data_IF_451814916554
#
_entry.id   IF_451814916554
#
_cell.length_a   1.000
_cell.length_b   1.000
_cell.length_c   1.000
_cell.angle_alpha   90.00
_cell.angle_beta   90.00
_cell.angle_gamma   90.00
#
_symmetry.space_group_name_H-M   'P 1'
#
loop_
_entity.id
_entity.type
_entity.pdbx_description
1 polymer ?
#
# COMPACT_ATOMS: atom_id res chain seq x y z
N UNK A 1 -1.35 23.55 6.63
CA UNK A 1 -1.72 24.29 5.46
C UNK A 1 -1.18 25.16 4.74
N UNK A 2 -0.85 24.85 3.70
CA UNK A 2 -0.48 26.75 3.04
C UNK A 2 -1.77 27.75 2.80
N UNK A 3 -1.71 28.68 3.21
CA UNK A 3 -2.10 29.53 2.75
C UNK A 3 -1.61 30.50 1.72
N UNK A 4 -1.64 29.66 0.10
CA UNK A 4 -0.92 30.28 -0.71
C UNK A 4 -2.33 30.68 -1.97
N UNK A 5 -2.16 32.08 -1.28
CA UNK A 5 -3.20 32.68 -2.49
C UNK A 5 -2.79 32.40 -4.00
N UNK A 6 -4.12 32.44 -4.69
CA UNK A 6 -3.41 32.16 -5.54
C UNK A 6 -2.68 32.98 -6.78
N UNK A 7 -1.41 32.73 -7.55
CA UNK A 7 -1.19 33.83 -8.26
C UNK A 7 -1.39 33.77 -9.86
N UNK A 8 -1.93 34.93 -10.04
CA UNK A 8 -2.26 34.92 -11.14
C UNK A 8 -1.54 36.24 -12.14
N UNK A 9 -1.35 35.92 -13.75
CA UNK A 9 -0.30 36.74 -14.61
C UNK A 9 -0.99 37.08 -15.82
N UNK A 10 -1.26 38.51 -15.75
CA UNK A 10 -2.24 39.08 -17.23
C UNK A 10 -0.94 39.51 -17.60
N UNK A 11 -0.79 39.07 -18.68
CA UNK A 11 -0.37 39.45 -20.10
C UNK A 11 -1.43 39.98 -21.54
N UNK A 12 -1.16 41.29 -21.56
CA UNK A 12 -1.92 42.19 -22.25
C UNK A 12 -1.44 43.33 -22.72
N UNK A 13 -1.55 43.47 -24.14
CA UNK A 13 -1.13 45.16 -24.31
C UNK A 13 -1.33 46.28 -23.85
N UNK A 14 -3.21 45.91 -23.99
CA UNK A 14 -3.81 47.15 -22.96
C UNK A 14 -3.80 47.35 -21.77
N UNK A 15 -3.10 48.31 -20.93
CA UNK A 15 -3.43 48.65 -19.95
C UNK A 15 -4.27 48.47 -19.40
N UNK A 16 -5.03 49.31 -19.90
CA UNK A 16 -7.28 49.36 -19.27
C UNK A 16 -7.51 47.89 -18.81
N UNK A 17 -7.41 46.72 -19.70
CA UNK A 17 -7.61 45.48 -19.69
C UNK A 17 -6.83 44.78 -18.56
N UNK A 18 -5.24 45.33 -18.37
CA UNK A 18 -4.56 44.66 -17.38
C UNK A 18 -4.90 44.93 -15.78
N UNK A 19 -5.00 46.73 -15.94
CA UNK A 19 -6.33 46.72 -14.67
C UNK A 19 -7.02 46.98 -14.17
N UNK A 20 -8.11 46.26 -15.16
CA UNK A 20 -9.61 45.56 -14.99
C UNK A 20 -9.02 44.67 -14.61
N UNK A 21 -8.54 43.45 -14.86
CA UNK A 21 -7.94 42.38 -14.25
C UNK A 21 -7.52 41.94 -12.92
N UNK A 22 -6.55 42.99 -12.48
CA UNK A 22 -5.99 43.28 -11.41
C UNK A 22 -6.94 43.30 -10.85
N UNK A 23 -7.97 44.54 -10.58
CA UNK A 23 -8.99 45.00 -9.93
C UNK A 23 -10.01 43.80 -9.54
N UNK A 24 -10.34 43.45 -10.36
CA UNK A 24 -11.39 42.30 -10.23
C UNK A 24 -11.27 41.24 -9.56
N UNK A 25 -9.57 40.44 -10.28
CA UNK A 25 -9.23 39.41 -9.71
C UNK A 25 -8.53 39.93 -8.04
N UNK A 26 -8.31 41.09 -7.47
CA UNK A 26 -7.85 41.12 -6.21
C UNK A 26 -8.83 41.50 -5.36
N UNK A 27 -9.83 41.69 -5.89
CA UNK A 27 -11.30 41.91 -4.92
C UNK A 27 -11.83 40.05 -4.70
N UNK A 28 -11.41 38.84 -5.22
CA UNK A 28 -10.56 37.99 -4.36
C UNK A 28 -10.13 37.31 -4.18
N UNK A 29 -9.59 38.39 -3.64
CA UNK A 29 -8.22 37.41 -3.13
C UNK A 29 -6.85 36.87 -3.67
N UNK A 30 -7.02 37.05 -5.06
CA UNK A 30 -5.87 36.59 -5.91
C UNK A 30 -4.55 37.71 -5.95
N UNK A 31 -3.21 37.04 -6.18
CA UNK A 31 -2.28 38.05 -6.30
C UNK A 31 -1.99 38.10 -7.88
N UNK A 32 -2.03 39.25 -8.68
CA UNK A 32 -2.47 39.46 -9.68
C UNK A 32 -0.94 40.40 -10.05
N UNK A 33 -0.20 39.62 -11.28
CA UNK A 33 1.00 40.30 -11.57
C UNK A 33 0.38 40.76 -13.21
N UNK A 34 0.72 41.87 -13.38
CA UNK A 34 0.28 42.21 -15.13
C UNK A 34 1.65 42.49 -15.85
N UNK A 35 1.84 42.50 -17.26
CA UNK A 35 2.75 42.96 -18.07
C UNK A 35 2.29 43.04 -19.55
N UNK A 36 2.34 44.05 -20.00
CA UNK A 36 2.26 44.54 -21.41
C UNK A 36 2.44 44.62 -22.69
N UNK A 37 3.96 43.59 -22.47
CA UNK A 37 4.94 42.82 -23.49
C UNK A 37 4.80 41.41 -23.21
N UNK A 38 4.88 40.43 -24.24
CA UNK A 38 4.92 38.85 -24.46
C UNK A 38 6.04 38.15 -23.81
N UNK A 39 6.85 38.81 -24.45
CA UNK A 39 8.64 39.01 -23.78
C UNK A 39 8.68 38.71 -22.81
N UNK A 40 8.48 40.23 -21.97
CA UNK A 40 8.33 40.18 -20.06
C UNK A 40 7.35 39.33 -19.78
N UNK A 41 6.07 39.19 -19.74
CA UNK A 41 5.35 38.18 -19.41
C UNK A 41 5.54 36.80 -19.09
N UNK A 42 6.09 36.26 -20.54
CA UNK A 42 6.99 34.93 -20.55
C UNK A 42 7.97 35.20 -20.01
N UNK A 43 8.85 35.65 -19.47
CA UNK A 43 10.52 35.46 -18.26
C UNK A 43 9.61 35.74 -17.19
N UNK A 44 8.81 36.35 -16.97
CA UNK A 44 8.30 35.96 -15.48
C UNK A 44 7.20 34.98 -15.52
N UNK A 45 6.69 34.44 -16.36
CA UNK A 45 5.96 33.36 -16.14
C UNK A 45 6.87 32.25 -15.81
N UNK A 46 7.80 32.04 -16.68
CA UNK A 46 9.40 30.85 -16.37
C UNK A 46 9.78 30.87 -15.38
N UNK A 47 10.51 32.31 -14.74
CA UNK A 47 10.78 32.69 -13.64
C UNK A 47 10.47 32.48 -12.24
N UNK A 48 8.83 32.52 -12.34
CA UNK A 48 7.90 32.36 -10.93
C UNK A 48 7.37 31.48 -11.02
N UNK A 49 6.31 31.47 -10.08
CA UNK A 49 4.55 30.72 -9.78
C UNK A 49 4.21 31.05 -9.88
N UNK A 50 3.53 30.94 -11.22
CA UNK A 50 1.69 31.39 -11.34
C UNK A 50 0.86 30.10 -11.68
N UNK A 51 -0.06 30.31 -11.13
CA UNK A 51 -0.87 28.83 -11.20
C UNK A 51 -1.98 29.54 -12.56
N UNK A 52 -1.87 30.50 -12.73
CA UNK A 52 -2.86 31.10 -14.25
C UNK A 52 -2.06 31.92 -14.65
N UNK A 53 -1.93 31.61 -16.08
CA UNK A 53 -2.05 33.33 -16.84
C UNK A 53 -2.81 33.18 -17.96
N UNK A 54 -3.47 34.82 -17.35
CA UNK A 54 -3.94 35.04 -18.60
C UNK A 54 -3.54 36.03 -19.75
N UNK A 55 -3.98 35.51 -20.93
CA UNK A 55 -2.83 35.67 -21.90
C UNK A 55 -3.53 36.15 -23.43
N UNK A 56 -3.30 37.10 -23.65
CA UNK A 56 -3.83 38.29 -25.12
C UNK A 56 -3.03 37.29 -25.94
N UNK A 57 -3.89 36.48 -27.45
CA UNK A 57 -3.00 36.10 -28.43
C UNK A 57 -2.65 37.51 -29.48
N UNK A 58 -2.73 38.56 -29.47
CA UNK A 58 -2.06 39.82 -30.01
C UNK A 58 -1.29 40.73 -29.00
N UNK A 59 0.33 40.30 -29.12
CA UNK A 59 1.05 41.11 -28.23
C UNK A 59 1.63 41.58 -29.63
N UNK A 60 2.54 43.38 -28.77
CA UNK A 60 2.98 43.74 -29.76
C UNK A 60 4.53 43.59 -29.81
N UNK A 61 5.17 42.04 -29.41
CA UNK A 61 6.41 41.80 -29.54
C UNK A 61 6.41 40.11 -29.67
N UNK A 62 5.83 39.39 -29.78
CA UNK A 62 5.63 37.67 -30.22
C UNK A 62 4.12 37.86 -30.16
N UNK A 63 4.18 36.63 -30.84
CA UNK A 63 2.70 35.52 -31.01
C UNK A 63 2.33 35.37 -29.58
N UNK A 64 1.24 35.47 -29.11
CA UNK A 64 0.57 34.78 -28.00
C UNK A 64 0.43 33.39 -27.94
N UNK A 65 0.33 32.87 -29.20
CA UNK A 65 0.35 31.69 -29.29
C UNK A 65 1.72 30.95 -28.98
N UNK A 66 2.61 31.41 -29.68
CA UNK A 66 4.12 31.31 -29.29
C UNK A 66 4.43 31.26 -27.61
N UNK A 67 3.95 31.95 -27.16
CA UNK A 67 4.05 32.25 -25.50
C UNK A 67 3.28 30.69 -25.14
N UNK A 68 1.81 30.36 -25.44
CA UNK A 68 1.42 29.35 -24.85
C UNK A 68 2.03 28.14 -25.09
N UNK A 69 2.42 27.77 -26.44
CA UNK A 69 3.37 26.74 -26.56
C UNK A 69 4.48 26.62 -25.87
N UNK A 70 5.46 27.93 -25.55
CA UNK A 70 6.53 27.68 -24.17
C UNK A 70 6.15 27.64 -23.10
N UNK A 71 4.83 27.95 -22.40
CA UNK A 71 4.29 27.69 -21.31
C UNK A 71 3.92 26.11 -21.02
N UNK A 72 3.31 26.08 -22.38
CA UNK A 72 3.16 24.34 -21.96
C UNK A 72 4.27 23.27 -22.09
N UNK A 73 5.10 23.57 -22.62
CA UNK A 73 6.40 23.05 -23.11
C UNK A 73 7.20 22.74 -21.32
N UNK A 74 7.47 24.40 -20.84
CA UNK A 74 8.58 24.14 -19.84
C UNK A 74 7.82 24.86 -18.58
N UNK A 75 6.14 24.97 -18.42
CA UNK A 75 5.67 24.97 -17.30
C UNK A 75 4.28 24.02 -17.20
N UNK A 76 4.18 23.45 -17.52
CA UNK A 76 2.76 22.19 -17.80
C UNK A 76 1.71 22.48 -16.94
N UNK A 77 2.42 22.68 -15.78
CA UNK A 77 1.73 22.72 -13.97
C UNK A 77 0.67 24.09 -14.28
N UNK A 78 1.21 25.41 -14.83
CA UNK A 78 0.46 26.75 -15.36
C UNK A 78 -0.75 26.46 -15.92
N UNK A 79 -1.79 26.76 -15.85
CA UNK A 79 -3.19 26.88 -16.60
C UNK A 79 -3.49 28.28 -17.46
N UNK A 80 -3.14 28.20 -18.52
CA UNK A 80 -3.39 29.07 -19.63
C UNK A 80 -4.89 29.54 -19.61
N UNK A 81 -5.28 30.84 -19.70
CA UNK A 81 -6.59 31.14 -20.25
C UNK A 81 -6.50 32.52 -21.23
N UNK A 82 -6.81 32.15 -22.29
CA UNK A 82 -6.33 32.86 -23.59
C UNK A 82 -7.57 33.77 -23.66
N UNK A 83 -7.55 35.02 -23.59
CA UNK A 83 -8.24 36.53 -24.19
C UNK A 83 -7.82 36.82 -24.95
N UNK A 84 -9.06 37.39 -26.01
CA UNK A 84 -9.06 37.34 -27.65
C UNK A 84 -10.16 38.57 -27.85
N UNK A 85 -9.54 39.50 -28.59
CA UNK A 85 -10.90 40.45 -29.61
C UNK A 85 -11.61 40.10 -30.72
N UNK A 86 -10.72 38.70 -31.70
CA UNK A 86 -10.89 38.28 -32.55
C UNK A 86 -11.69 36.87 -32.20
N UNK A 87 -12.45 36.54 -31.88
CA UNK A 87 -13.34 35.35 -31.79
C UNK A 87 -13.74 34.97 -32.60
N UNK A 88 -12.83 34.68 -33.32
CA UNK A 88 -13.12 33.50 -34.64
C UNK A 88 -13.34 31.96 -34.06
N UNK A 89 -14.14 30.96 -34.24
CA UNK A 89 -13.84 29.68 -34.03
C UNK A 89 -12.95 29.07 -34.29
N UNK A 90 -11.95 29.22 -35.41
CA UNK A 90 -11.26 28.94 -35.64
C UNK A 90 -10.11 29.11 -34.65
N UNK A 91 -9.39 30.55 -34.16
CA UNK A 91 -8.68 30.65 -33.17
C UNK A 91 -9.10 29.87 -32.01
N UNK A 92 -9.90 30.06 -31.40
CA UNK A 92 -10.54 29.33 -30.15
C UNK A 92 -9.89 28.20 -29.83
N UNK A 93 -10.56 27.09 -31.49
CA UNK A 93 -9.69 25.90 -31.27
C UNK A 93 -8.44 25.68 -31.82
N UNK A 94 -7.76 26.68 -32.34
CA UNK A 94 -6.36 26.89 -32.19
C UNK A 94 -5.54 26.39 -30.83
N UNK A 95 -6.06 27.66 -29.97
CA UNK A 95 -5.87 27.87 -28.44
C UNK A 95 -6.21 26.82 -27.69
N UNK A 96 -7.28 26.22 -27.73
CA UNK A 96 -7.79 24.93 -26.76
C UNK A 96 -6.45 23.73 -27.65
N UNK A 97 -6.66 23.34 -28.56
CA UNK A 97 -5.48 22.55 -29.58
C UNK A 97 -3.65 22.47 -28.85
N UNK A 98 -3.50 24.42 -29.03
CA UNK A 98 -2.08 24.34 -28.00
C UNK A 98 -2.00 23.98 -26.94
N UNK A 99 -3.22 24.10 -25.73
CA UNK A 99 -3.26 23.40 -24.87
C UNK A 99 -3.58 24.34 -23.33
N UNK A 100 -4.44 25.70 -24.18
CA UNK A 100 -5.02 26.71 -23.04
C UNK A 100 -6.07 25.55 -22.63
N UNK A 101 -5.88 26.06 -21.21
CA UNK A 101 -7.58 25.46 -20.07
C UNK A 101 -8.75 26.09 -20.51
N UNK A 102 -9.22 27.42 -20.69
CA UNK A 102 -10.22 28.32 -21.60
C UNK A 102 -9.87 29.66 -22.47
N UNK A 103 -10.86 29.70 -23.13
CA UNK A 103 -10.15 30.74 -23.71
C UNK A 103 -11.90 32.17 -22.79
N UNK A 104 -11.42 33.35 -23.13
CA UNK A 104 -12.74 34.37 -22.75
C UNK A 104 -12.56 35.21 -23.90
N UNK A 105 -13.49 35.91 -24.67
CA UNK A 105 -13.71 36.64 -25.79
C UNK A 105 -13.98 38.10 -25.33
N UNK A 106 -12.80 38.96 -25.81
CA UNK A 106 -12.92 40.45 -25.51
C UNK A 106 -13.95 41.10 -26.41
N UNK A 107 -14.86 41.99 -25.59
CA UNK A 107 -15.28 42.65 -24.18
C UNK A 107 -15.88 41.27 -23.43
N UNK A 108 -15.22 41.30 -22.40
CA UNK A 108 -16.35 40.05 -21.42
C UNK A 108 -16.32 40.86 -20.05
N UNK A 109 -17.25 40.10 -18.96
CA UNK A 109 -17.58 40.61 -18.37
C UNK A 109 -17.06 40.29 -16.49
N UNK A 110 -17.30 40.75 -15.60
CA UNK A 110 -16.68 40.43 -14.30
C UNK A 110 -16.76 39.12 -13.59
N UNK A 111 -18.03 38.43 -13.89
CA UNK A 111 -18.76 37.37 -13.94
C UNK A 111 -17.98 36.05 -14.76
N UNK A 112 -17.60 36.77 -16.37
CA UNK A 112 -16.97 35.40 -16.88
C UNK A 112 -15.83 35.11 -16.59
N UNK A 113 -14.68 36.73 -16.31
CA UNK A 113 -13.28 36.19 -16.17
C UNK A 113 -13.33 36.02 -14.46
N UNK A 114 -13.75 35.75 -13.39
CA UNK A 114 -14.08 35.02 -12.38
C UNK A 114 -14.26 33.44 -12.32
N UNK A 115 -15.73 33.45 -13.15
CA UNK A 115 -16.38 32.19 -14.07
C UNK A 115 -14.78 31.00 -14.11
N UNK A 116 -14.36 31.98 -14.83
CA UNK A 116 -12.96 30.80 -15.87
C UNK A 116 -11.80 30.89 -15.23
N UNK A 117 -11.56 32.18 -14.21
CA UNK A 117 -10.33 31.40 -13.31
C UNK A 117 -10.82 30.66 -12.00
N UNK A 118 -11.89 30.50 -11.76
CA UNK A 118 -12.18 29.98 -10.82
C UNK A 118 -12.27 28.47 -10.78
N UNK A 119 -12.71 27.93 -12.51
CA UNK A 119 -12.86 26.97 -13.24
C UNK A 119 -11.24 26.02 -12.90
N UNK A 120 -10.25 27.54 -13.45
CA UNK A 120 -8.94 27.14 -13.78
C UNK A 120 -8.39 26.37 -12.15
N UNK A 121 -8.80 27.50 -10.95
CA UNK A 121 -7.56 27.38 -9.70
C UNK A 121 -8.69 25.73 -9.49
N UNK A 122 -9.61 25.50 -9.91
CA UNK A 122 -10.22 24.47 -9.13
C UNK A 122 -9.75 23.13 -10.37
N UNK A 123 -9.55 23.36 -11.09
CA UNK A 123 -8.88 22.09 -11.63
C UNK A 123 -7.31 21.65 -11.89
N UNK A 124 -6.99 22.80 -11.47
CA UNK A 124 -5.46 23.07 -10.57
C UNK A 124 -5.15 21.98 -9.35
N UNK A 125 -6.00 22.41 -8.12
CA UNK A 125 -5.98 22.39 -7.37
C UNK A 125 -6.57 20.63 -7.05
N UNK A 126 -7.63 19.93 -7.96
CA UNK A 126 -7.72 18.64 -8.29
C UNK A 126 -6.19 17.60 -9.03
N UNK A 127 -5.75 18.53 -9.81
CA UNK A 127 -4.39 17.94 -10.43
C UNK A 127 -3.53 17.75 -9.00
N UNK A 128 -3.33 18.83 -8.30
CA UNK A 128 -1.92 18.89 -7.22
C UNK A 128 -2.24 18.14 -6.11
N UNK A 129 -3.86 17.71 -5.87
CA UNK A 129 -4.34 16.97 -5.51
C UNK A 129 -3.76 15.08 -5.46
N UNK A 130 -4.53 15.15 -6.64
CA UNK A 130 -4.27 13.68 -7.45
C UNK A 130 -2.64 13.49 -7.02
N UNK A 131 -1.56 13.99 -7.69
CA UNK A 131 -0.32 14.15 -7.77
C UNK A 131 0.27 13.90 -6.45
N UNK A 132 -0.26 14.90 -5.42
CA UNK A 132 -0.12 14.36 -4.05
C UNK A 132 -0.98 13.04 -3.69
N UNK A 133 -1.96 12.29 -3.69
CA UNK A 133 -1.83 11.54 -3.12
C UNK A 133 -1.21 10.27 -3.92
N UNK A 134 -1.03 9.95 -4.96
CA UNK A 134 -0.35 9.07 -5.87
C UNK A 134 0.82 9.39 -5.57
N UNK A 135 1.78 10.13 -4.93
CA UNK A 135 2.76 10.63 -4.34
C UNK A 135 3.05 9.24 -3.40
N UNK A 136 1.82 9.89 -2.25
CA UNK A 136 1.58 9.40 -0.53
C UNK A 136 1.55 7.51 -1.27
N UNK A 137 0.30 7.53 -2.36
CA UNK A 137 0.40 5.59 -2.80
C UNK A 137 1.77 4.93 -2.85
N UNK A 138 2.40 5.90 -3.69
CA UNK A 138 3.72 5.71 -3.76
C UNK A 138 4.77 5.43 -2.76
N UNK A 139 5.16 5.90 -1.87
CA UNK A 139 5.51 6.32 -0.59
C UNK A 139 5.14 5.07 0.46
N UNK A 140 3.63 4.79 0.33
CA UNK A 140 3.36 3.56 1.20
C UNK A 140 3.75 2.68 0.44
N UNK A 141 3.42 1.89 -0.73
CA UNK A 141 3.73 0.82 -1.09
C UNK A 141 4.96 0.38 -1.88
N UNK A 142 5.91 1.32 -2.05
CA UNK A 142 7.31 1.30 -2.64
C UNK A 142 7.78 -0.02 -1.65
N UNK A 143 8.80 -0.99 -2.98
CA UNK A 143 8.89 -2.20 -2.05
C UNK A 143 10.63 -1.30 -0.93
N UNK A 144 11.06 -0.43 -0.96
CA UNK A 144 11.71 0.27 -0.18
C UNK A 144 11.01 0.57 1.14
N UNK A 145 9.37 0.32 1.00
CA UNK A 145 9.21 0.30 2.52
C UNK A 145 8.30 -1.10 3.22
N UNK A 146 8.75 -1.92 1.98
CA UNK A 146 8.38 -3.49 2.23
C UNK A 146 9.87 -4.12 3.11
N UNK A 147 9.71 -4.27 4.45
CA UNK A 147 10.65 -4.51 5.71
C UNK A 147 10.71 -6.31 5.19
N UNK A 148 12.26 -6.77 4.71
CA UNK A 148 12.26 -8.56 4.67
C UNK A 148 13.66 -8.21 3.90
N UNK A 149 14.51 -9.37 4.30
CA UNK A 149 15.33 -9.70 3.29
C UNK A 149 15.78 -11.32 3.65
N UNK A 150 14.67 -11.71 4.23
CA UNK A 150 13.90 -13.40 3.65
C UNK A 150 14.52 -13.45 2.12
N UNK A 151 15.09 -14.48 1.85
CA UNK A 151 15.21 -15.31 0.98
C UNK A 151 13.78 -15.38 0.04
N UNK A 152 12.65 -15.81 0.96
CA UNK A 152 11.08 -16.05 0.07
C UNK A 152 10.61 -14.85 -0.16
N UNK A 153 10.81 -13.99 1.10
CA UNK A 153 10.82 -12.20 0.79
C UNK A 153 10.87 -11.57 -0.73
N UNK A 154 12.47 -12.01 -1.10
CA UNK A 154 13.27 -11.66 -2.08
C UNK A 154 12.41 -12.22 -3.40
N UNK A 155 12.12 -13.60 -3.07
CA UNK A 155 11.86 -14.28 -4.38
C UNK A 155 10.26 -13.62 -4.62
N UNK A 156 9.64 -13.59 -3.63
CA UNK A 156 7.95 -12.76 -3.84
C UNK A 156 8.49 -11.16 -4.63
N UNK A 157 9.18 -10.52 -4.08
CA UNK A 157 9.72 -9.49 -4.76
C UNK A 157 9.98 -9.60 -6.44
N UNK A 158 10.46 -10.42 -6.48
CA UNK A 158 10.91 -10.37 -7.81
C UNK A 158 9.83 -10.89 -8.86
N UNK A 159 8.72 -12.20 -8.38
CA UNK A 159 7.85 -12.46 -9.09
C UNK A 159 6.53 -11.16 -9.07
N UNK A 160 6.79 -10.13 -8.04
CA UNK A 160 6.13 -9.44 -8.21
C UNK A 160 6.33 -8.58 -9.38
N UNK A 161 8.07 -7.87 -9.54
CA UNK A 161 7.87 -6.94 -10.58
C UNK A 161 7.58 -7.78 -12.00
N UNK A 162 7.89 -9.06 -12.70
CA UNK A 162 7.75 -10.08 -13.44
C UNK A 162 5.98 -9.98 -13.75
N UNK A 163 4.92 -9.75 -12.64
CA UNK A 163 3.62 -9.68 -12.66
C UNK A 163 3.17 -8.75 -12.98
N UNK A 164 3.60 -7.54 -12.79
CA UNK A 164 3.33 -6.20 -12.56
C UNK A 164 3.45 -5.52 -13.67
N UNK A 165 4.34 -5.93 -14.32
CA UNK A 165 4.42 -5.47 -16.19
C UNK A 165 3.06 -6.53 -17.43
N UNK A 166 2.00 -6.98 -16.46
CA UNK A 166 1.27 -7.66 -16.92
C UNK A 166 0.15 -7.36 -16.32
N UNK A 167 -1.12 -7.23 -17.68
CA UNK A 167 -2.43 -7.52 -16.91
C UNK A 167 -3.23 -8.43 -16.37
N UNK A 168 -2.55 -9.73 -15.86
CA UNK A 168 -2.43 -11.02 -15.43
C UNK A 168 -3.05 -11.22 -13.58
N UNK A 169 -4.43 -11.85 -13.89
CA UNK A 169 -5.21 -11.69 -12.34
C UNK A 169 -3.79 -11.88 -11.21
N UNK A 170 -3.64 -11.37 -10.01
CA UNK A 170 -2.97 -12.15 -9.19
C UNK A 170 -3.70 -12.24 -7.81
N UNK A 171 -3.72 -13.99 -7.16
CA UNK A 171 -4.33 -14.39 -6.20
C UNK A 171 -3.15 -14.44 -5.09
N UNK A 172 -3.05 -13.20 -4.03
CA UNK A 172 -2.14 -13.63 -2.72
C UNK A 172 -2.88 -13.83 -2.02
N UNK A 173 -2.21 -15.30 -1.44
CA UNK A 173 -2.22 -16.27 -0.18
C UNK A 173 -1.62 -15.92 0.99
N UNK A 174 -2.33 -15.70 2.31
CA UNK A 174 -1.38 -15.61 3.28
C UNK A 174 -2.25 -15.39 4.66
N UNK A 175 -1.63 -15.76 5.31
CA UNK A 175 -2.18 -15.55 6.82
C UNK A 175 -2.60 -14.13 7.37
N UNK A 176 -3.44 -14.24 7.86
CA UNK A 176 -3.94 -12.93 8.82
C UNK A 176 -2.63 -11.78 9.48
N UNK A 177 -2.78 -10.59 9.10
CA UNK A 177 -1.72 -10.00 9.38
C UNK A 177 -0.25 -10.30 8.93
N UNK A 178 0.20 -10.80 7.55
CA UNK A 178 1.19 -11.12 7.04
C UNK A 178 1.95 -9.70 5.73
N UNK A 179 0.65 -8.89 5.89
CA UNK A 179 0.90 -7.91 4.76
C UNK A 179 0.26 -7.96 3.46
N UNK A 180 -0.35 -8.72 3.18
CA UNK A 180 -1.09 -9.15 1.95
C UNK A 180 -1.47 -7.61 1.03
N UNK A 181 -1.96 -6.51 1.85
CA UNK A 181 -2.23 -4.86 1.33
C UNK A 181 -0.94 -4.65 1.06
N UNK A 182 0.37 -4.97 1.25
CA UNK A 182 1.34 -4.43 1.06
C UNK A 182 2.09 -4.61 -0.27
N UNK A 183 1.94 -6.30 -0.30
CA UNK A 183 2.31 -6.36 -1.59
C UNK A 183 1.43 -6.17 -2.58
N UNK A 184 0.08 -5.98 -2.50
CA UNK A 184 -0.85 -5.92 -3.78
C UNK A 184 -0.81 -4.77 -3.92
N UNK A 185 -0.49 -3.50 -3.20
CA UNK A 185 -0.43 -1.96 -2.96
C UNK A 185 1.17 -2.02 -4.23
N UNK A 186 2.29 -3.07 -4.11
CA UNK A 186 3.81 -2.89 -4.36
C UNK A 186 3.29 -3.22 -6.00
N UNK A 187 2.03 -4.35 -6.31
CA UNK A 187 1.98 -4.78 -7.68
C UNK A 187 1.54 -4.10 -8.65
N UNK A 188 0.44 -2.78 -7.41
CA UNK A 188 0.12 -1.59 -8.24
C UNK A 188 0.92 -0.49 -8.90
N UNK A 189 1.82 -0.15 -7.88
CA UNK A 189 2.69 1.02 -7.83
C UNK A 189 3.57 0.19 -9.19
N UNK A 190 4.28 -0.97 -9.37
CA UNK A 190 4.99 -1.37 -10.44
C UNK A 190 4.65 -1.81 -11.72
N UNK A 191 3.05 -1.17 -11.87
CA UNK A 191 2.66 -1.91 -12.78
C UNK A 191 2.91 -0.55 -14.27
N UNK A 192 1.89 -0.73 -15.12
CA UNK A 192 1.53 -0.09 -16.55
C UNK A 192 0.37 1.21 -15.76
N UNK A 193 -0.21 0.29 -14.92
CA UNK A 193 -1.55 1.21 -14.15
C UNK A 193 -1.33 1.98 -13.02
N UNK A 194 0.18 2.27 -12.60
CA UNK A 194 0.72 2.76 -11.51
C UNK A 194 0.08 4.68 -11.20
N UNK A 195 -0.22 5.13 -12.46
CA UNK A 195 -0.63 6.42 -12.35
C UNK A 195 -2.29 6.49 -12.86
N UNK A 196 -2.87 5.01 -12.44
CA UNK A 196 -4.40 5.15 -12.71
C UNK A 196 -5.08 4.91 -11.12
N UNK A 197 -5.92 4.45 -10.73
CA UNK A 197 -6.81 4.74 -9.91
C UNK A 197 -6.57 3.29 -8.53
N UNK A 198 -5.59 3.24 -7.48
CA UNK A 198 -5.97 1.74 -7.07
C UNK A 198 -6.75 1.67 -5.95
N UNK A 199 -8.41 0.93 -6.23
CA UNK A 199 -8.93 0.97 -5.00
C UNK A 199 -9.08 -0.50 -4.41
N UNK A 200 -9.49 -0.64 -2.94
CA UNK A 200 -9.58 -1.40 -2.30
C UNK A 200 -11.00 -1.74 -1.31
N UNK A 201 -11.15 -3.02 -1.59
CA UNK A 201 -12.38 -3.25 -1.26
C UNK A 201 -12.37 -4.53 -0.31
N UNK A 202 -12.78 -4.38 1.36
CA UNK A 202 -12.70 -5.76 2.19
C UNK A 202 -13.95 -6.43 2.00
N UNK A 203 -14.18 -7.45 1.67
CA UNK A 203 -15.37 -8.37 1.42
C UNK A 203 -15.81 -9.03 2.55
N UNK A 204 -14.98 -8.74 3.62
CA UNK A 204 -15.81 -9.37 5.33
C UNK A 204 -16.24 -8.53 5.69
N UNK A 205 -16.15 -6.90 5.58
CA UNK A 205 -16.87 -5.66 6.23
C UNK A 205 -18.40 -5.36 6.25
N UNK A 206 -18.47 -5.91 5.06
CA UNK A 206 -20.07 -5.53 4.32
C UNK A 206 -20.91 -6.80 4.61
N UNK A 207 -22.55 -6.48 4.92
CA UNK A 207 -23.41 -7.23 4.31
C UNK A 207 -23.35 -7.92 2.84
N UNK A 208 -23.74 -8.99 2.42
CA UNK A 208 -24.14 -9.46 1.25
C UNK A 208 -24.40 -8.41 0.08
N UNK A 209 -25.90 -7.63 0.69
CA UNK A 209 -26.58 -7.17 -0.38
C UNK A 209 -25.56 -6.02 -0.56
N UNK A 210 -25.19 -4.63 0.61
CA UNK A 210 -24.23 -3.98 0.64
C UNK A 210 -23.42 -3.80 -0.27
N UNK A 211 -22.43 -5.29 -0.03
CA UNK A 211 -21.20 -5.57 -0.85
C UNK A 211 -21.18 -5.57 -2.39
N UNK A 212 -22.85 -6.61 -3.03
CA UNK A 212 -22.84 -6.30 -4.18
C UNK A 212 -23.20 -4.79 -4.79
N UNK A 213 -24.44 -4.03 -4.07
CA UNK A 213 -23.92 -2.60 -4.31
C UNK A 213 -23.00 -1.83 -4.64
N UNK A 214 -21.96 -1.89 -3.34
CA UNK A 214 -20.88 -1.40 -3.39
C UNK A 214 -20.16 -1.59 -4.53
N UNK A 215 -19.62 -3.30 -5.20
CA UNK A 215 -19.27 -3.41 -6.37
C UNK A 215 -19.87 -2.94 -7.36
N UNK A 216 -21.04 -3.33 -7.68
CA UNK A 216 -21.43 -3.19 -9.09
C UNK A 216 -22.37 -1.63 -9.32
N UNK A 217 -22.96 -1.21 -8.27
CA UNK A 217 -23.26 -0.15 -8.25
C UNK A 217 -25.10 -0.56 -8.42
N UNK A 218 -26.00 0.67 -7.90
CA UNK A 218 -27.05 0.47 -8.23
C UNK A 218 -28.00 1.83 -8.73
N UNK A 219 -29.10 1.54 -9.28
CA UNK A 219 -29.69 2.77 -9.67
C UNK A 219 -31.21 3.13 -8.44
N UNK A 220 -31.44 3.93 -8.81
CA UNK A 220 -32.62 4.45 -7.46
C UNK A 220 -33.55 3.63 -7.59
N UNK A 221 -34.06 2.73 -6.46
CA UNK A 221 -35.46 2.17 -6.39
C UNK A 221 -35.32 0.66 -6.71
N UNK A 222 -33.94 0.21 -6.56
CA UNK A 222 -33.06 -1.22 -6.64
C UNK A 222 -33.35 -2.25 -5.13
N UNK A 223 -33.22 -1.36 -3.83
CA UNK A 223 -34.08 -1.57 -2.93
C UNK A 223 -34.10 -0.62 -1.81
N UNK A 224 -34.89 -0.81 -0.95
CA UNK A 224 -35.92 -0.06 -0.15
C UNK A 224 -34.81 1.21 0.42
N UNK A 225 -33.47 1.14 0.66
CA UNK A 225 -32.30 2.23 1.10
C UNK A 225 -32.41 2.85 -0.04
N UNK A 226 -32.28 2.51 -1.70
CA UNK A 226 -31.69 2.94 -2.57
C UNK A 226 -32.51 4.60 -2.88
N UNK A 227 -31.77 5.52 -2.60
CA UNK A 227 -32.72 7.03 -2.44
C UNK A 227 -32.16 7.31 -4.03
N UNK A 228 -30.93 7.24 -4.29
CA UNK A 228 -30.61 7.83 -5.59
C UNK A 228 -29.79 6.58 -6.24
N UNK A 229 -28.77 7.15 -7.04
CA UNK A 229 -28.21 6.26 -8.17
C UNK A 229 -26.52 6.30 -7.61
N UNK A 230 -25.85 5.27 -7.49
CA UNK A 230 -24.95 5.07 -7.11
C UNK A 230 -23.72 4.10 -8.11
N UNK A 231 -22.95 4.77 -8.19
CA UNK A 231 -21.91 4.17 -9.01
C UNK A 231 -21.15 2.96 -8.15
N UNK A 232 -20.70 2.16 -8.70
CA UNK A 232 -20.06 0.91 -8.04
C UNK A 232 -18.26 1.33 -8.75
N UNK A 233 -18.17 0.10 -7.16
CA UNK A 233 -16.21 0.34 -7.59
C UNK A 233 -15.97 -0.40 -8.95
N UNK A 234 -16.37 -1.28 -9.64
CA UNK A 234 -16.06 -1.48 -10.85
C UNK A 234 -15.74 0.02 -11.99
N UNK A 235 -16.76 0.86 -11.46
CA UNK A 235 -17.04 2.24 -12.57
C UNK A 235 -15.89 3.02 -12.37
N UNK A 236 -15.50 2.92 -10.64
CA UNK A 236 -14.60 3.97 -9.96
C UNK A 236 -13.50 3.10 -10.38
N UNK A 237 -12.79 2.06 -10.18
CA UNK A 237 -11.40 1.12 -10.71
C UNK A 237 -11.01 1.30 -12.43
N UNK A 238 -12.49 1.78 -13.24
CA UNK A 238 -12.17 1.69 -14.58
C UNK A 238 -10.59 1.98 -15.02
N UNK A 239 -10.08 1.42 -15.63
CA UNK A 239 -8.71 1.60 -16.26
C UNK A 239 -7.73 1.51 -14.88
N UNK A 240 -8.07 1.29 -13.95
CA UNK A 240 -7.17 0.90 -12.81
C UNK A 240 -6.71 -0.51 -12.39
N UNK A 241 -6.86 -0.75 -10.77
CA UNK A 241 -6.34 -1.92 -10.14
C UNK A 241 -7.60 -1.85 -9.04
N UNK A 242 -7.91 -2.76 -9.29
CA UNK A 242 -9.11 -3.33 -7.86
C UNK A 242 -8.38 -4.73 -7.12
N UNK A 243 -8.19 -3.85 -5.51
CA UNK A 243 -7.66 -5.19 -5.00
C UNK A 243 -9.06 -6.03 -3.95
N UNK A 244 -9.22 -6.67 -4.15
CA UNK A 244 -9.98 -7.59 -3.11
C UNK A 244 -9.41 -8.49 -2.10
N UNK A 245 -9.82 -7.65 -0.61
CA UNK A 245 -9.19 -8.21 0.07
C UNK A 245 -10.10 -9.40 0.69
N UNK A 246 -9.74 -10.45 1.23
CA UNK A 246 -10.58 -11.35 2.16
C UNK A 246 -11.75 -11.80 1.37
N UNK A 247 -11.39 -12.31 -0.44
CA UNK A 247 -11.89 -12.75 -1.42
C UNK A 247 -13.23 -14.03 -1.03
N UNK A 248 -12.79 -14.67 -0.08
CA UNK A 248 -13.36 -15.98 0.60
C UNK A 248 -14.47 -15.92 1.53
N UNK A 249 -14.91 -13.92 1.73
CA UNK A 249 -15.98 -14.07 2.05
C UNK A 249 -17.51 -13.93 0.81
N UNK A 250 -16.91 -13.50 -0.46
CA UNK A 250 -18.16 -13.52 -0.73
C UNK A 250 -19.14 -14.85 -1.22
N UNK A 251 -20.31 -14.69 -1.31
CA UNK A 251 -21.14 -15.25 -0.93
C UNK A 251 -21.49 -15.74 -3.18
N UNK A 252 -21.59 -16.95 -3.33
CA UNK A 252 -21.83 -17.72 -4.61
C UNK A 252 -22.41 -16.82 -5.76
N UNK A 253 -23.75 -16.24 -5.34
CA UNK A 253 -24.35 -14.97 -6.07
C UNK A 253 -22.89 -13.95 -6.97
N UNK A 254 -22.30 -13.06 -6.10
CA UNK A 254 -21.08 -12.19 -5.85
C UNK A 254 -20.66 -13.02 -6.87
N UNK A 255 -20.12 -14.23 -6.98
CA UNK A 255 -18.93 -14.45 -7.28
C UNK A 255 -19.30 -15.16 -8.67
N UNK A 256 -20.50 -15.80 -9.04
CA UNK A 256 -20.76 -15.50 -10.47
C UNK A 256 -20.64 -14.10 -10.98
N UNK A 257 -20.94 -12.85 -10.69
CA UNK A 257 -21.21 -11.85 -10.91
C UNK A 257 -19.50 -11.58 -11.38
N UNK A 258 -18.70 -11.91 -10.14
CA UNK A 258 -17.19 -11.10 -10.50
C UNK A 258 -16.98 -11.91 -11.58
N UNK A 259 -16.98 -13.52 -11.87
CA UNK A 259 -16.71 -14.13 -12.87
C UNK A 259 -16.61 -13.49 -14.13
N UNK A 260 -17.44 -13.12 -14.53
CA UNK A 260 -18.40 -12.53 -15.75
C UNK A 260 -17.72 -11.09 -16.36
N UNK A 261 -17.85 -10.21 -14.57
CA UNK A 261 -16.62 -9.61 -14.93
C UNK A 261 -15.52 -9.81 -15.48
N UNK A 262 -14.79 -10.76 -14.60
CA UNK A 262 -12.92 -11.42 -15.33
C UNK A 262 -13.03 -12.06 -16.54
N UNK A 263 -14.05 -12.51 -16.91
CA UNK A 263 -14.47 -12.84 -18.50
C UNK A 263 -14.56 -11.69 -19.53
N UNK A 264 -15.16 -11.20 -19.75
CA UNK A 264 -15.89 -10.51 -20.28
C UNK A 264 -15.63 -8.87 -20.25
N UNK A 265 -15.43 -8.36 -19.20
CA UNK A 265 -15.06 -7.01 -18.66
C UNK A 265 -16.56 -5.99 -19.00
N UNK A 266 -17.55 -6.91 -18.51
CA UNK A 266 -18.72 -6.45 -18.46
C UNK A 266 -19.42 -6.77 -16.72
N UNK A 267 -20.41 -5.50 -16.59
CA UNK A 267 -21.28 -5.76 -15.11
C UNK A 267 -22.74 -5.40 -15.53
N UNK A 268 -23.35 -5.68 -14.22
CA UNK A 268 -25.07 -4.79 -14.32
C UNK A 268 -25.01 -4.31 -12.92
N UNK A 269 -25.14 -2.85 -12.63
CA UNK A 269 -25.55 -2.87 -11.14
C UNK A 269 -27.37 -2.90 -10.70
N UNK A 270 -27.15 -3.32 -9.69
CA UNK A 270 -28.00 -3.60 -9.05
C UNK A 270 -29.39 -2.76 -9.62
N UNK A 271 -30.88 -3.50 -9.97
CA UNK A 271 -31.86 -3.09 -10.31
C UNK A 271 -31.88 -2.69 -12.05
N UNK A 272 -30.76 -2.42 -12.76
CA UNK A 272 -30.30 -2.22 -13.71
C UNK A 272 -30.32 -3.24 -14.69
N UNK A 273 -30.72 -3.28 -16.33
CA UNK A 273 -30.84 -3.85 -17.27
C UNK A 273 -29.84 -4.14 -18.28
N UNK A 274 -29.16 -2.74 -18.42
CA UNK A 274 -28.13 -2.84 -19.26
C UNK A 274 -26.79 -2.92 -18.69
N UNK A 275 -26.07 -3.49 -19.45
CA UNK A 275 -24.73 -3.39 -19.12
C UNK A 275 -23.24 -2.74 -19.10
N UNK A 276 -22.41 -2.60 -17.90
CA UNK A 276 -21.44 -1.58 -18.58
C UNK A 276 -20.43 -2.28 -18.99
N UNK A 277 -19.33 -1.10 -19.56
CA UNK A 277 -17.91 -2.01 -19.65
C UNK A 277 -17.26 -1.86 -18.47
N UNK A 278 -16.15 -2.26 -18.25
CA UNK A 278 -15.28 -1.90 -17.07
C UNK A 278 -13.67 -2.54 -17.94
N UNK A 279 -12.81 -1.94 -17.76
CA UNK A 279 -11.51 -2.28 -18.10
C UNK A 279 -10.47 -2.28 -16.16
N UNK A 280 -10.57 -3.73 -15.73
CA UNK A 280 -10.19 -3.16 -14.37
C UNK A 280 -9.21 -4.48 -14.23
N UNK A 281 -7.96 -4.43 -13.50
CA UNK A 281 -7.09 -5.74 -13.09
C UNK A 281 -7.18 -5.68 -11.87
N UNK A 282 -7.45 -7.42 -11.75
CA UNK A 282 -7.73 -7.58 -10.54
C UNK A 282 -6.58 -8.16 -9.37
N UNK A 283 -6.57 -7.86 -8.12
CA UNK A 283 -5.66 -8.32 -7.33
C UNK A 283 -6.45 -8.58 -5.95
N UNK A 284 -6.32 -10.14 -6.27
CA UNK A 284 -7.31 -10.35 -5.07
C UNK A 284 -6.33 -11.34 -3.91
N UNK A 285 -6.81 -11.07 -2.56
CA UNK A 285 -6.57 -11.29 -1.64
C UNK A 285 -7.59 -12.63 -0.65
N UNK A 286 -6.77 -13.79 -0.03
CA UNK A 286 -7.59 -14.63 1.00
C UNK A 286 -6.44 -14.94 2.03
N UNK A 287 -6.99 -15.45 3.34
CA UNK A 287 -6.45 -16.10 4.42
C UNK A 287 -7.11 -17.21 4.67
N UNK A 288 -7.96 -18.01 3.67
CA UNK A 288 -8.36 -19.57 3.36
C UNK A 288 -7.75 -19.91 2.45
N UNK A 289 -7.98 -21.54 2.24
CA UNK A 289 -7.93 -22.32 1.15
C UNK A 289 -8.84 -22.23 0.30
N UNK A 290 -8.67 -21.30 -0.84
CA UNK A 290 -9.87 -21.23 -1.72
C UNK A 290 -10.32 -23.15 -2.16
N UNK A 291 -9.16 -23.53 -2.67
CA UNK A 291 -9.47 -25.33 -3.09
C UNK A 291 -10.41 -25.63 -2.44
N UNK A 292 -9.92 -25.84 -0.52
CA UNK A 292 -11.07 -26.78 0.41
C UNK A 292 -12.46 -25.87 0.30
N UNK A 293 -12.72 -24.43 0.06
CA UNK A 293 -13.88 -24.19 -0.08
C UNK A 293 -14.49 -24.25 -1.28
N UNK A 294 -14.15 -24.72 -2.47
CA UNK A 294 -14.60 -25.60 -3.74
C UNK A 294 -15.32 -26.41 -3.15
N UNK A 295 -14.12 -27.38 -2.89
CA UNK A 295 -14.72 -28.92 -2.53
C UNK A 295 -15.64 -29.01 -1.23
N UNK A 296 -16.09 -27.94 -0.70
CA UNK A 296 -16.88 -27.64 0.37
C UNK A 296 -18.40 -26.97 -0.41
N UNK A 297 -18.44 -26.48 -1.54
CA UNK A 297 -19.39 -25.97 -2.11
C UNK A 297 -19.42 -24.83 -1.69
N UNK A 298 -18.53 -23.83 -1.01
CA UNK A 298 -18.90 -22.52 -0.69
C UNK A 298 -18.31 -22.14 -1.93
N UNK A 299 -17.24 -21.50 -2.48
CA UNK A 299 -16.61 -21.15 -3.57
C UNK A 299 -16.66 -21.83 -4.91
N UNK A 300 -16.72 -21.06 -6.12
CA UNK A 300 -16.70 -21.92 -7.37
C UNK A 300 -15.68 -21.78 -7.98
N UNK A 301 -15.90 -23.29 -8.64
CA UNK A 301 -14.48 -23.96 -9.29
C UNK A 301 -13.84 -23.02 -10.17
N UNK A 302 -14.68 -22.44 -11.37
CA UNK A 302 -14.45 -21.64 -12.48
C UNK A 302 -13.69 -20.30 -11.70
N UNK A 303 -14.43 -19.62 -10.68
CA UNK A 303 -13.57 -18.61 -10.42
C UNK A 303 -12.79 -18.51 -9.76
N UNK A 304 -12.00 -19.62 -9.31
CA UNK A 304 -10.78 -20.43 -8.46
C UNK A 304 -10.00 -20.49 -9.12
N UNK A 305 -9.99 -21.14 -10.66
CA UNK A 305 -8.88 -21.26 -11.72
C UNK A 305 -8.98 -19.81 -11.74
N UNK A 306 -10.15 -19.01 -12.64
CA UNK A 306 -9.83 -17.95 -13.02
C UNK A 306 -9.06 -16.41 -12.00
N UNK A 307 -8.66 -16.84 -11.13
CA UNK A 307 -7.90 -16.17 -9.84
C UNK A 307 -6.60 -16.51 -9.62
N UNK A 308 -6.94 -17.88 -9.87
CA UNK A 308 -5.31 -18.35 -9.47
C UNK A 308 -4.38 -18.43 -10.88
N UNK A 309 -4.73 -17.79 -11.47
CA UNK A 309 -3.64 -17.01 -12.83
C UNK A 309 -2.32 -17.13 -12.19
N UNK A 310 -1.85 -16.54 -11.56
CA UNK A 310 -0.50 -15.92 -10.90
C UNK A 310 -0.36 -15.56 -9.68
N UNK A 311 -0.54 -16.85 -9.00
CA UNK A 311 -0.37 -17.24 -7.07
C UNK A 311 0.79 -16.55 -6.74
N UNK A 312 0.58 -15.93 -5.42
CA UNK A 312 1.32 -14.94 -4.63
C UNK A 312 1.54 -16.03 -3.10
N UNK A 313 2.20 -16.79 -3.04
CA UNK A 313 1.98 -16.90 -1.14
C UNK A 313 2.58 -16.49 -0.07
N UNK A 314 2.57 -15.42 0.19
CA UNK A 314 3.15 -14.82 1.55
C UNK A 314 3.70 -16.07 2.63
N UNK A 315 4.70 -16.24 3.48
CA UNK A 315 4.44 -17.03 4.35
C UNK A 315 4.52 -16.15 5.40
N UNK A 316 3.95 -16.85 6.67
CA UNK A 316 4.05 -16.43 8.12
C UNK A 316 4.95 -15.99 8.54
N UNK A 317 5.16 -14.83 9.49
CA UNK A 317 6.26 -14.25 10.30
C UNK A 317 7.41 -15.54 10.92
N UNK A 318 6.65 -16.87 11.52
CA UNK A 318 7.27 -17.75 11.72
C UNK A 318 8.31 -18.88 11.00
N UNK A 319 8.08 -18.29 9.20
CA UNK A 319 8.84 -19.07 8.74
C UNK A 319 10.27 -18.34 8.51
N UNK A 320 9.75 -16.87 8.65
CA UNK A 320 10.95 -15.85 8.48
C UNK A 320 11.30 -15.01 9.23
N UNK A 321 11.92 -15.57 10.30
CA UNK A 321 12.25 -15.22 11.82
C UNK A 321 13.56 -14.13 11.91
N UNK A 322 14.30 -14.35 10.46
CA UNK A 322 15.15 -13.53 10.56
C UNK A 322 14.71 -11.93 9.87
N UNK A 323 13.23 -11.81 9.69
CA UNK A 323 13.04 -10.70 9.41
C UNK A 323 12.26 -9.97 10.82
N UNK A 324 12.51 -10.49 11.56
CA UNK A 324 11.17 -10.19 12.73
C UNK A 324 12.54 -9.41 13.44
N UNK A 325 13.78 -9.21 13.82
CA UNK A 325 14.22 -8.13 14.23
C UNK A 325 14.66 -6.43 13.85
N UNK A 326 14.37 -6.83 12.09
CA UNK A 326 14.45 -5.58 11.38
C UNK A 326 12.91 -4.92 11.37
N UNK A 327 11.92 -5.64 11.95
CA UNK A 327 10.11 -5.61 11.48
C UNK A 327 10.31 -4.57 12.47
N UNK A 328 11.02 -5.36 13.75
CA UNK A 328 10.87 -4.91 15.44
C UNK A 328 11.41 -3.40 15.71
N UNK A 329 12.60 -3.19 14.55
CA UNK A 329 13.43 -2.11 14.52
C UNK A 329 13.00 -1.03 13.90
N UNK A 330 12.03 -1.45 12.80
CA UNK A 330 11.43 -0.14 11.42
C UNK A 330 10.23 -0.04 12.68
N UNK A 331 9.05 -0.57 13.55
CA UNK A 331 8.34 -0.28 14.01
C UNK A 331 8.20 0.54 15.31
N UNK A 332 9.90 0.42 15.84
CA UNK A 332 10.49 1.05 16.94
C UNK A 332 10.95 2.34 16.71
N UNK A 333 11.22 2.44 15.53
CA UNK A 333 11.45 4.21 15.14
C UNK A 333 10.54 4.78 14.69
N UNK A 334 9.25 3.95 13.72
CA UNK A 334 8.62 4.68 13.74
C UNK A 334 7.22 5.48 14.74
N UNK A 335 7.60 4.53 15.93
CA UNK A 335 6.29 4.72 16.70
C UNK A 335 7.19 5.73 18.28
N UNK A 336 8.52 5.66 17.82
CA UNK A 336 9.72 6.55 18.45
C UNK A 336 9.17 7.86 17.45
N UNK A 337 9.28 8.01 16.57
CA UNK A 337 9.12 9.64 15.77
C UNK A 337 7.70 9.92 15.94
N UNK A 338 6.80 9.42 16.31
CA UNK A 338 5.28 9.40 16.56
C UNK A 338 5.05 10.43 17.99
N UNK A 339 5.74 9.32 18.86
CA UNK A 339 5.37 10.07 20.45
C UNK A 339 6.25 10.56 20.53
N UNK A 340 6.99 10.87 19.91
CA UNK A 340 8.51 12.11 20.45
C UNK A 340 9.61 11.38 21.47
N UNK A 341 8.96 10.40 21.61
CA UNK A 341 9.99 9.47 22.62
C UNK A 341 11.41 8.94 21.80
N UNK A 342 12.28 8.58 23.03
CA UNK A 342 14.01 8.20 22.74
C UNK A 342 13.81 7.23 23.13
N UNK A 343 13.78 5.98 22.73
CA UNK A 343 14.27 4.02 23.23
C UNK A 343 15.14 3.95 22.22
N UNK A 344 16.21 3.48 22.83
CA UNK A 344 17.72 3.12 21.90
C UNK A 344 17.47 1.96 21.10
N UNK A 345 16.47 0.42 21.64
CA UNK A 345 16.10 -0.57 21.09
C UNK A 345 15.93 -1.18 21.95
N UNK A 346 15.97 -2.51 21.68
CA UNK A 346 15.76 -4.04 22.44
C UNK A 346 17.19 -4.45 23.16
N UNK A 347 16.86 -5.53 24.24
CA UNK A 347 18.41 -6.36 24.47
C UNK A 347 17.98 -7.47 23.65
N UNK A 348 19.43 -8.15 24.20
CA UNK A 348 19.61 -9.04 23.26
C UNK A 348 18.61 -10.24 23.41
N UNK A 349 18.13 -10.39 25.42
CA UNK A 349 17.27 -11.51 25.79
C UNK A 349 15.70 -10.84 24.96
N UNK A 350 15.40 -10.08 24.60
CA UNK A 350 14.12 -9.41 24.50
C UNK A 350 13.70 -9.71 22.86
N UNK A 351 15.21 -9.51 22.00
CA UNK A 351 15.23 -9.78 20.52
C UNK A 351 14.97 -11.65 20.28
N UNK A 352 15.81 -12.01 21.19
CA UNK A 352 15.59 -13.54 21.70
C UNK A 352 14.31 -14.29 21.58
N UNK A 353 13.33 -13.58 22.63
CA UNK A 353 12.17 -14.05 23.21
C UNK A 353 11.11 -13.23 21.81
N UNK A 354 11.55 -12.42 21.40
CA UNK A 354 10.53 -11.94 20.30
C UNK A 354 10.77 -12.90 19.18
N UNK A 355 12.17 -13.31 18.65
CA UNK A 355 12.23 -14.55 17.41
C UNK A 355 11.78 -15.62 17.74
N UNK A 356 11.75 -16.04 19.05
CA UNK A 356 11.31 -17.39 19.00
C UNK A 356 9.73 -17.31 19.29
N UNK A 357 9.18 -16.53 19.62
CA UNK A 357 7.18 -16.37 19.59
C UNK A 357 6.92 -16.61 18.38
N UNK A 358 5.70 -17.11 18.33
CA UNK A 358 5.10 -17.95 16.95
C UNK A 358 4.27 -16.86 15.75
N UNK A 359 4.16 -15.46 16.91
CA UNK A 359 3.10 -14.92 15.91
C UNK A 359 2.14 -14.98 15.35
N UNK A 360 1.39 -15.61 15.74
CA UNK A 360 -0.02 -16.04 15.25
C UNK A 360 -0.58 -15.16 14.15
N UNK A 361 -0.44 -13.84 14.83
CA UNK A 361 -0.84 -12.21 13.98
C UNK A 361 -0.11 -11.63 13.25
N UNK A 362 0.97 -12.53 12.84
CA UNK A 362 2.30 -12.07 12.41
C UNK A 362 2.42 -10.90 12.40
N UNK A 363 2.92 -9.87 10.86
CA UNK A 363 3.69 -8.96 10.98
C UNK A 363 3.04 -7.34 12.46
N UNK A 364 1.46 -7.84 11.89
CA UNK A 364 0.50 -7.19 12.52
C UNK A 364 0.55 -6.83 13.59
N UNK A 365 0.22 -8.47 14.83
CA UNK A 365 0.57 -9.06 16.21
C UNK A 365 2.13 -7.83 16.46
N UNK A 366 2.91 -8.21 15.73
CA UNK A 366 4.33 -7.86 16.29
C UNK A 366 4.27 -6.31 16.07
N UNK A 367 3.46 -5.26 15.28
CA UNK A 367 3.40 -3.98 15.04
C UNK A 367 2.78 -3.73 16.50
N UNK A 368 1.58 -4.23 16.64
CA UNK A 368 1.16 -3.13 17.83
C UNK A 368 1.36 -3.74 19.15
N UNK A 369 1.78 -5.23 19.08
CA UNK A 369 3.47 -5.23 20.89
C UNK A 369 4.40 -4.36 20.59
N UNK A 370 4.92 -3.76 19.46
CA UNK A 370 6.22 -2.83 19.47
C UNK A 370 5.32 -1.84 20.20
N UNK A 371 4.17 -1.06 19.44
CA UNK A 371 3.44 0.36 19.61
C UNK A 371 3.16 0.45 21.19
N UNK A 372 2.57 -1.07 21.74
CA UNK A 372 2.43 -0.71 23.21
C UNK A 372 3.29 -0.87 23.95
N UNK A 373 4.67 -1.60 23.73
CA UNK A 373 5.81 -1.57 24.29
C UNK A 373 6.43 0.12 24.67
N UNK A 374 6.22 0.81 23.17
CA UNK A 374 6.88 2.33 23.14
C UNK A 374 6.09 3.13 23.97
N UNK A 375 4.64 2.58 23.90
CA UNK A 375 3.46 3.96 24.99
C UNK A 375 4.37 3.63 26.02
N UNK A 376 4.33 2.44 26.70
CA UNK A 376 4.81 2.07 28.17
C UNK A 376 6.27 2.36 28.69
N UNK A 377 7.08 2.66 27.53
CA UNK A 377 8.11 2.92 27.90
C UNK A 377 8.87 4.49 27.68
N UNK A 378 9.26 4.95 28.77
CA UNK A 378 9.54 6.75 28.10
C UNK A 378 11.19 6.65 27.53
N UNK A 379 12.06 6.17 28.24
CA UNK A 379 13.63 6.22 28.15
C UNK A 379 14.26 4.92 27.72
N UNK A 380 15.30 4.48 27.26
CA UNK A 380 16.26 3.04 27.06
C UNK A 380 16.21 2.16 26.27
N UNK A 381 16.15 1.03 26.75
CA UNK A 381 15.66 0.06 26.45
C UNK A 381 14.64 -0.79 26.29
N UNK A 382 13.98 -1.52 25.29
CA UNK A 382 13.38 -2.27 25.70
C UNK A 382 13.67 -3.86 26.23
N UNK A 383 13.58 -4.56 27.68
CA UNK A 383 14.10 -5.37 28.23
C UNK A 383 12.95 -6.35 28.89
N UNK A 384 13.29 -7.59 28.84
CA UNK A 384 12.21 -8.59 28.16
C UNK A 384 11.68 -8.81 29.61
N UNK A 385 11.92 -8.12 30.63
CA UNK A 385 10.57 -7.74 31.82
C UNK A 385 9.60 -7.49 31.56
N UNK A 386 9.52 -6.22 30.35
CA UNK A 386 8.62 -5.40 29.64
C UNK A 386 8.27 -6.34 28.96
N UNK A 387 8.53 -7.17 27.81
CA UNK A 387 8.29 -7.62 26.74
C UNK A 387 7.53 -8.86 27.16
N UNK A 388 7.64 -9.30 28.28
CA UNK A 388 6.90 -11.50 28.61
C UNK A 388 5.92 -11.08 28.25
N UNK A 389 5.15 -10.02 29.79
CA UNK A 389 3.84 -9.75 30.09
C UNK A 389 2.68 -9.64 27.94
N UNK A 390 3.73 -9.11 27.73
CA UNK A 390 2.88 -8.28 26.32
C UNK A 390 2.79 -9.43 25.58
N UNK A 391 3.89 -10.41 25.14
CA UNK A 391 3.51 -11.83 24.40
C UNK A 391 2.97 -12.92 25.44
N UNK A 392 2.89 -13.14 26.15
CA UNK A 392 2.06 -14.57 27.50
C UNK A 392 0.67 -13.98 26.95
N UNK A 393 0.07 -13.06 26.77
CA UNK A 393 -1.34 -12.57 26.71
C UNK A 393 -2.12 -13.67 25.46
N UNK A 394 -1.91 -13.57 24.69
CA UNK A 394 -2.76 -14.09 23.60
C UNK A 394 -2.42 -15.80 23.80
N UNK A 395 -4.07 -16.08 24.48
CA UNK A 395 -3.77 -17.55 24.88
C UNK A 395 -4.03 -18.66 23.92
N UNK A 396 -3.29 -19.05 22.82
CA UNK A 396 -3.02 -20.13 22.02
C UNK A 396 -1.62 -20.50 22.28
N UNK A 397 -0.46 -20.60 22.77
CA UNK A 397 0.72 -21.41 22.36
C UNK A 397 1.63 -21.39 24.05
N UNK A 398 1.14 -22.57 24.64
CA UNK A 398 2.42 -22.93 25.71
C UNK A 398 2.12 -24.34 24.92
N UNK A 399 3.61 -25.06 25.34
CA UNK A 399 3.66 -26.01 25.59
C UNK A 399 3.42 -26.07 27.09
N UNK A 400 2.59 -26.73 27.20
CA UNK A 400 2.09 -26.93 28.68
C UNK A 400 3.26 -26.32 30.06
N UNK A 401 3.33 -25.31 30.82
CA UNK A 401 3.79 -25.05 31.48
C UNK A 401 3.85 -26.41 32.88
N UNK A 402 5.17 -26.45 33.55
CA UNK A 402 4.39 -27.54 34.08
C UNK A 402 3.47 -27.08 35.36
N UNK A 403 2.39 -28.59 35.66
CA UNK A 403 0.92 -27.57 36.46
C UNK A 403 1.28 -28.08 37.60
N UNK A 404 2.80 -27.76 38.67
CA UNK A 404 3.30 -27.83 40.10
C UNK A 404 4.02 -26.40 39.92
N UNK A 405 3.59 -25.55 40.43
CA UNK A 405 4.86 -24.52 40.96
C UNK A 405 5.63 -25.25 42.52
N UNK A 406 6.97 -25.39 42.27
CA UNK A 406 7.36 -26.21 43.67
C UNK A 406 7.37 -24.93 44.62
N UNK A 407 6.82 -25.47 45.54
CA UNK A 407 6.92 -24.43 46.85
C UNK A 407 8.11 -24.91 47.55
N UNK A 408 9.36 -25.28 47.71
CA UNK A 408 10.74 -25.71 48.22
C UNK A 408 11.78 -25.44 47.19
N UNK A 409 12.75 -25.54 47.55
CA UNK A 409 14.10 -24.77 47.53
C UNK A 409 14.43 -26.22 46.35
N UNK A 410 14.42 -27.37 47.83
CA UNK A 410 14.72 -29.05 46.76
C UNK A 410 14.08 -29.43 45.79
N UNK A 411 12.93 -29.29 45.96
CA UNK A 411 11.58 -28.77 44.58
C UNK A 411 12.25 -28.44 43.16
N UNK A 412 12.46 -27.08 43.73
CA UNK A 412 12.94 -26.17 42.57
C UNK A 412 13.92 -27.35 41.59
N UNK A 413 15.04 -27.71 42.81
CA UNK A 413 16.47 -28.16 41.86
C UNK A 413 16.09 -29.37 41.22
N UNK A 414 15.18 -30.53 41.64
CA UNK A 414 15.10 -31.79 41.28
C UNK A 414 14.10 -31.28 39.46
N UNK A 415 13.10 -30.13 39.62
CA UNK A 415 12.29 -29.67 38.95
C UNK A 415 13.33 -28.96 37.58
N UNK A 416 14.18 -28.21 37.75
CA UNK A 416 14.83 -27.40 36.55
C UNK A 416 15.83 -28.35 36.14
N UNK A 417 16.75 -29.88 36.80
CA UNK A 417 17.05 -30.83 36.50
C UNK A 417 16.23 -31.67 35.67
N UNK A 418 14.70 -31.81 36.32
CA UNK A 418 13.94 -32.78 34.89
C UNK A 418 13.38 -31.91 33.95
N UNK A 419 13.26 -30.96 33.72
CA UNK A 419 13.37 -29.79 32.59
C UNK A 419 15.13 -29.58 31.70
N UNK A 420 16.00 -29.78 32.17
CA UNK A 420 16.79 -29.61 31.19
C UNK A 420 17.27 -30.64 30.95
N UNK A 421 16.83 -31.74 31.51
CA UNK A 421 17.44 -33.24 31.00
C UNK A 421 15.67 -33.51 29.99
N UNK A 422 14.31 -33.33 30.00
CA UNK A 422 13.45 -33.33 28.98
C UNK A 422 13.86 -32.48 27.59
N UNK A 423 13.94 -31.20 28.24
CA UNK A 423 13.96 -30.59 26.89
C UNK A 423 15.17 -30.11 26.05
N UNK A 424 16.27 -29.93 27.09
CA UNK A 424 17.64 -30.18 25.97
C UNK A 424 18.27 -31.76 25.72
N UNK A 425 18.05 -32.45 26.44
CA UNK A 425 18.08 -33.56 26.21
C UNK A 425 17.63 -34.35 24.91
N UNK A 426 15.87 -34.24 24.57
CA UNK A 426 15.25 -34.42 23.58
C UNK A 426 15.86 -33.72 22.00
N UNK A 427 16.36 -32.69 21.97
CA UNK A 427 16.91 -31.59 21.30
C UNK A 427 18.54 -31.90 21.14
N UNK A 428 19.53 -32.31 21.73
CA UNK A 428 20.96 -32.90 22.06
C UNK A 428 20.76 -34.40 21.33
N UNK A 429 19.86 -35.01 22.04
CA UNK A 429 19.69 -36.76 21.57
C UNK A 429 19.33 -36.88 19.87
N UNK A 430 18.33 -35.91 18.83
CA UNK A 430 18.51 -35.71 18.13
C UNK A 430 19.19 -34.89 17.19
N UNK A 431 19.89 -34.18 17.54
CA UNK A 431 21.20 -33.36 17.12
C UNK A 431 22.38 -34.60 17.02
N UNK A 432 22.58 -35.14 17.64
CA UNK A 432 23.72 -36.36 17.86
C UNK A 432 23.11 -37.86 16.88
N UNK A 433 22.17 -38.27 16.89
CA UNK A 433 21.38 -39.38 16.03
C UNK A 433 21.61 -38.16 14.27
N UNK A 434 21.30 -37.63 14.44
CA UNK A 434 21.52 -36.60 12.33
C UNK A 434 22.79 -36.77 12.18
N UNK A 435 24.13 -36.06 13.13
CA UNK A 435 25.29 -36.29 12.89
C UNK A 435 25.59 -37.59 13.06
N UNK A 436 25.35 -38.28 13.74
CA UNK A 436 26.01 -39.91 13.50
C UNK A 436 25.35 -40.48 12.17
N UNK A 437 23.88 -40.25 11.62
CA UNK A 437 23.62 -41.16 10.73
C UNK A 437 23.84 -40.36 9.47
N UNK A 438 24.13 -38.59 8.96
CA UNK A 438 24.79 -38.27 7.92
C UNK A 438 26.91 -38.98 8.18
N UNK A 439 27.06 -38.97 8.72
CA UNK A 439 28.20 -40.13 9.37
C UNK A 439 28.51 -41.01 9.22
N UNK A 440 27.26 -41.83 8.41
CA UNK A 440 27.21 -43.25 8.58
C UNK A 440 28.14 -44.31 9.82
N UNK A 441 27.33 -43.52 11.00
CA UNK A 441 28.34 -43.96 12.34
C UNK A 441 29.20 -43.96 12.96
N UNK A 442 30.30 -43.09 12.06
CA UNK A 442 31.90 -42.74 12.19
C UNK A 442 31.99 -41.57 13.06
N UNK A 443 31.76 -41.50 14.62
CA UNK A 443 32.07 -40.70 15.61
C UNK A 443 33.03 -39.68 15.49
N UNK A 444 34.18 -40.30 15.15
CA UNK A 444 34.92 -38.78 14.99
C UNK A 444 34.99 -37.77 13.35
N UNK A 445 34.30 -38.20 12.29
CA UNK A 445 33.49 -37.72 11.59
C UNK A 445 32.79 -36.59 11.80
N UNK A 446 31.21 -37.41 12.82
CA UNK A 446 30.62 -36.45 13.16
C UNK A 446 30.99 -35.42 13.97
N UNK A 447 31.51 -35.65 15.14
CA UNK A 447 32.83 -34.86 16.02
C UNK A 447 32.86 -33.66 15.37
N UNK A 448 33.92 -33.76 14.29
CA UNK A 448 34.37 -33.00 13.56
C UNK A 448 33.35 -31.89 12.73
N UNK A 449 32.39 -32.69 12.17
CA UNK A 449 31.36 -31.95 11.52
C UNK A 449 30.42 -30.78 11.72
N UNK A 450 30.31 -30.97 13.15
CA UNK A 450 29.26 -30.36 14.19
C UNK A 450 30.34 -29.63 14.77
N UNK A 451 31.47 -29.42 14.38
CA UNK A 451 32.58 -28.39 14.89
C UNK A 451 32.94 -29.04 16.78
N UNK A 452 32.62 -30.34 17.03
CA UNK A 452 32.90 -30.70 18.42
C UNK A 452 34.64 -31.68 18.61
N UNK A 453 35.20 -31.21 19.75
CA UNK A 453 36.24 -32.51 20.25
C UNK A 453 35.89 -33.95 20.24
N UNK A 454 36.50 -34.75 19.39
CA UNK A 454 35.63 -36.52 19.82
C UNK A 454 35.48 -36.67 21.00
N UNK A 455 36.22 -36.45 22.54
CA UNK A 455 36.09 -36.98 23.31
C UNK A 455 35.21 -36.35 23.92
N UNK A 456 34.33 -34.63 24.05
CA UNK A 456 33.02 -33.89 24.48
C UNK A 456 32.05 -34.98 23.15
N UNK A 457 31.82 -34.89 22.63
CA UNK A 457 30.81 -35.39 21.45
C UNK A 457 30.90 -37.25 21.88
N UNK A 458 32.19 -37.92 22.74
CA UNK A 458 31.35 -39.17 23.28
C UNK A 458 31.06 -39.03 24.76
N UNK A 459 31.26 -38.08 25.25
CA UNK A 459 30.82 -37.90 26.40
C UNK A 459 29.12 -37.59 26.45
N UNK A 460 29.14 -36.87 25.64
CA UNK A 460 27.32 -36.65 25.30
C UNK A 460 26.38 -37.83 24.83
N UNK A 461 27.59 -38.62 23.78
CA UNK A 461 26.53 -39.73 23.73
C UNK A 461 26.64 -40.70 24.92
N UNK A 462 27.08 -40.73 25.73
CA UNK A 462 27.36 -41.91 26.74
C UNK A 462 26.06 -41.01 27.88
N UNK A 463 25.88 -39.43 28.12
CA UNK A 463 25.11 -39.47 28.79
C UNK A 463 23.46 -39.49 28.43
N UNK A 464 23.10 -39.12 27.09
CA UNK A 464 21.83 -39.81 26.33
C UNK A 464 22.10 -41.13 26.06
N UNK A 465 22.67 -42.53 26.60
CA UNK A 465 22.47 -44.10 26.28
C UNK A 465 22.90 -44.19 24.93
N UNK A 466 23.35 -43.45 23.95
CA UNK A 466 23.71 -43.68 22.37
C UNK A 466 25.08 -44.48 22.08
N UNK A 467 24.65 -45.56 21.20
CA UNK A 467 25.34 -46.28 20.37
C UNK A 467 26.03 -45.64 19.13
N UNK A 468 27.09 -45.94 18.50
CA UNK A 468 27.51 -45.66 17.31
C UNK A 468 26.01 -47.07 15.98
N UNK A 469 26.00 -48.30 17.32
CA UNK A 469 25.34 -48.78 16.48
C UNK A 469 23.48 -48.75 16.12
N UNK A 470 23.23 -47.71 17.21
CA UNK A 470 21.72 -47.25 17.36
C UNK A 470 21.24 -46.37 16.01
N UNK A 471 21.65 -47.15 14.69
CA UNK A 471 21.60 -46.31 13.95
C UNK A 471 20.90 -46.85 12.79
#
# INVERSE_FOLDING_TARGET
>A
MRTDQPNILVIDDEASICKGCSLILGEQDFLVSTRTKGKDGLREALAGRFDIVLLDLRLPDIDGMEVLASLREKKPETQVIVMTGYSTVKSAVEAMKGGAFDYLAKPFTEDEIILAVAKAIEDKRLRDENILLRKQLFERFDFNNIVGEDPAILEIFESIKRVAATDSTVLITGESGTGKELFAGAIHVQSSRAAKRYVTLDCSTLSSSLLESELFGHVKGAFTDATHDKKGIFSVANHGTLFLDELSNLNLEIQSKLLRVMESGEYKPVGESHTIKTDVRIVAATNRDLSKLVAEGSFREDLYYRLNVFPIRIPPLRERKEDIPRLAYHFLRLFCKETGKRIEGFSDDALVLLMNHSWPGNVRQLKNTVERLVIMTDHGFLDREIITPHIQVDGRSTPSGPKQIPETWEELKTFKKHILENIFGQVEKKFLMKALSDCQGNITHAAQKVGMQRPNFSKLMKSHSLSADDL
#
